data_IF_490642503092
#
_entry.id   IF_490642503092
#
_cell.length_a   1.000
_cell.length_b   1.000
_cell.length_c   1.000
_cell.angle_alpha   90.00
_cell.angle_beta   90.00
_cell.angle_gamma   90.00
#
_symmetry.space_group_name_H-M   'P 1'
#
loop_
_entity.id
_entity.type
_entity.pdbx_description
1 polymer ?
#
# COMPACT_ATOMS: atom_id res chain seq x y z
N UNK A 1 -4.99 7.38 -23.37
CA UNK A 1 -4.23 5.86 -23.12
C UNK A 1 -3.69 5.47 -21.41
N UNK A 2 -4.19 4.89 -20.89
CA UNK A 2 -3.82 4.58 -19.72
C UNK A 2 -2.83 3.36 -19.33
N UNK A 3 -2.38 3.18 -18.30
CA UNK A 3 -1.08 1.85 -17.83
C UNK A 3 -2.29 0.62 -18.05
N UNK A 4 -1.73 -0.50 -18.50
CA UNK A 4 -1.95 -1.56 -18.46
C UNK A 4 -2.23 -2.31 -17.35
N UNK A 5 -1.05 -1.88 -16.52
CA UNK A 5 -0.35 -2.62 -15.77
C UNK A 5 -0.52 -1.37 -14.34
N UNK A 6 -0.38 -1.68 -13.14
CA UNK A 6 -0.07 -0.80 -11.95
C UNK A 6 0.91 -1.36 -11.10
N UNK A 7 2.27 -1.49 -10.14
CA UNK A 7 2.97 -1.64 -9.66
C UNK A 7 3.25 -0.82 -8.47
N UNK A 8 2.55 -0.93 -7.44
CA UNK A 8 2.84 -0.37 -5.84
C UNK A 8 3.91 -0.39 -5.30
N UNK A 9 4.86 -0.10 -4.78
CA UNK A 9 5.78 -0.17 -4.05
C UNK A 9 6.38 0.65 -3.17
N UNK A 10 5.10 1.11 -2.64
CA UNK A 10 5.07 2.65 -1.22
C UNK A 10 5.57 1.85 -0.38
N UNK A 11 6.64 1.82 0.68
CA UNK A 11 6.60 1.67 1.99
C UNK A 11 7.38 2.70 2.55
N UNK A 12 6.77 2.74 3.53
CA UNK A 12 8.62 3.26 4.55
C UNK A 12 8.50 2.28 5.33
N UNK A 13 9.67 2.60 6.32
CA UNK A 13 9.76 2.08 7.90
C UNK A 13 9.06 3.20 9.07
N UNK A 14 8.90 2.51 10.10
CA UNK A 14 8.57 3.04 11.35
C UNK A 14 9.63 3.80 11.85
N UNK A 15 10.89 3.75 11.62
CA UNK A 15 11.88 4.49 11.72
C UNK A 15 12.10 5.89 11.15
N UNK A 16 11.66 5.92 9.97
CA UNK A 16 11.94 7.01 9.28
C UNK A 16 10.39 7.52 9.29
N UNK A 17 9.29 6.83 9.55
CA UNK A 17 7.94 7.79 9.42
C UNK A 17 7.25 8.06 10.64
N UNK A 18 7.36 7.29 11.76
CA UNK A 18 6.47 6.98 12.89
C UNK A 18 5.38 6.30 12.67
N UNK A 19 4.61 5.91 13.37
CA UNK A 19 3.60 4.96 13.46
C UNK A 19 2.66 5.61 12.39
N UNK A 20 2.37 6.57 12.40
CA UNK A 20 1.01 7.54 11.52
C UNK A 20 1.71 7.76 10.30
N UNK A 21 3.11 8.52 9.91
CA UNK A 21 3.45 8.36 8.82
C UNK A 21 3.36 7.19 8.11
N UNK A 22 3.95 5.89 9.47
CA UNK A 22 3.94 4.34 8.17
C UNK A 22 2.56 3.97 8.07
N UNK A 23 1.13 4.23 9.02
CA UNK A 23 0.08 3.67 7.86
C UNK A 23 -0.20 4.81 6.93
N UNK A 24 0.43 5.87 7.27
CA UNK A 24 -0.51 7.06 5.94
C UNK A 24 0.76 6.39 4.50
N UNK A 25 1.95 6.44 4.42
CA UNK A 25 2.41 5.73 3.22
C UNK A 25 1.90 4.26 3.21
N UNK A 26 2.35 3.34 3.87
CA UNK A 26 2.02 1.85 3.78
C UNK A 26 0.33 1.35 3.90
N UNK A 27 -0.76 2.02 3.79
CA UNK A 27 -1.63 1.80 3.28
C UNK A 27 -2.56 3.04 2.82
N UNK A 28 -3.02 4.28 3.13
CA UNK A 28 -3.53 5.27 2.86
C UNK A 28 -3.43 5.56 1.51
N UNK A 29 -1.82 5.67 1.02
CA UNK A 29 -1.40 6.16 0.01
C UNK A 29 -1.96 5.35 -1.20
N UNK A 30 -1.19 3.76 -0.78
CA UNK A 30 -1.53 2.56 -1.77
C UNK A 30 -3.01 2.34 -1.82
N UNK A 31 -3.71 2.82 -0.81
CA UNK A 31 -5.48 2.63 -1.23
C UNK A 31 -5.35 4.08 -2.35
N UNK A 32 -5.09 5.17 -2.33
CA UNK A 32 -5.28 6.30 -3.06
C UNK A 32 -5.12 5.94 -4.49
N UNK A 33 -3.61 5.07 -5.05
CA UNK A 33 -3.30 4.82 -5.67
C UNK A 33 -3.42 4.12 -6.70
N UNK A 34 -4.41 2.74 -5.72
CA UNK A 34 -5.43 1.77 -6.31
C UNK A 34 -6.72 2.34 -7.00
N UNK A 35 -7.36 3.48 -5.96
CA UNK A 35 -8.40 3.99 -6.77
C UNK A 35 -8.15 4.47 -8.19
N UNK A 36 -6.94 5.57 -7.76
CA UNK A 36 -6.79 6.07 -9.17
C UNK A 36 -6.28 5.41 -10.31
N UNK A 37 -5.55 3.92 -10.32
CA UNK A 37 -5.81 2.99 -11.03
C UNK A 37 -6.98 2.28 -11.73
N UNK A 38 -7.94 2.26 -10.82
CA UNK A 38 -9.01 2.23 -11.38
C UNK A 38 -9.82 2.89 -11.93
N UNK A 39 -9.52 4.18 -11.61
CA UNK A 39 -10.35 5.14 -12.35
C UNK A 39 -9.95 5.46 -13.55
N UNK A 40 -8.20 4.75 -13.95
CA UNK A 40 -8.04 4.88 -15.33
C UNK A 40 -8.53 3.51 -16.59
N UNK A 41 -9.88 2.59 -15.66
CA UNK A 41 -9.89 1.42 -16.38
C UNK A 41 -8.38 0.54 -16.27
N UNK A 42 -7.20 0.64 -15.91
CA UNK A 42 -6.17 -0.64 -15.31
C UNK A 42 -6.53 -1.66 -15.39
N UNK A 43 -6.55 -2.70 -15.63
CA UNK A 43 -7.06 -4.72 -15.68
C UNK A 43 -6.13 -5.04 -14.25
N UNK A 44 -5.14 -4.26 -14.04
CA UNK A 44 -4.11 -5.21 -13.42
C UNK A 44 -3.54 -4.03 -12.39
N UNK A 45 -3.53 -4.15 -10.86
CA UNK A 45 -2.68 -3.48 -9.84
C UNK A 45 -2.42 -4.31 -9.01
N UNK A 46 -0.90 -4.28 -8.80
CA UNK A 46 -0.16 -5.40 -8.37
C UNK A 46 0.62 -4.62 -6.45
N UNK A 47 0.36 -5.05 -6.12
CA UNK A 47 0.67 -4.68 -4.52
C UNK A 47 2.27 -5.29 -3.79
N UNK A 48 2.99 -4.62 -3.15
CA UNK A 48 4.31 -4.87 -2.81
C UNK A 48 4.35 -4.92 -1.25
N UNK A 49 3.16 -6.35 -0.49
CA UNK A 49 3.14 -6.14 1.19
C UNK A 49 3.90 -6.97 1.60
N UNK A 50 4.34 -7.11 3.00
CA UNK A 50 5.12 -7.91 3.65
C UNK A 50 4.15 -9.49 3.66
N UNK A 51 5.12 -11.08 3.83
CA UNK A 51 4.81 -11.72 4.48
C UNK A 51 3.86 -11.67 5.63
N UNK A 52 2.76 -12.53 5.85
CA UNK A 52 1.84 -12.38 7.41
C UNK A 52 1.18 -11.16 7.56
N UNK A 53 1.25 -10.41 6.27
CA UNK A 53 -0.02 -9.44 6.50
C UNK A 53 -1.17 -9.73 7.40
N UNK A 54 -1.68 -8.99 7.98
CA UNK A 54 -3.16 -9.78 8.62
C UNK A 54 -3.55 -8.26 9.53
N UNK A 55 -4.96 -7.61 9.24
CA UNK A 55 -5.41 -6.98 9.88
C UNK A 55 -5.25 -7.27 11.44
N UNK A 56 -5.06 -8.64 11.75
CA UNK A 56 -5.88 -8.88 13.41
C UNK A 56 -4.50 -9.04 14.06
N UNK A 57 -3.19 -8.31 13.63
CA UNK A 57 -2.11 -8.62 14.32
C UNK A 57 -1.87 -7.43 15.06
N UNK A 58 -1.28 -8.01 16.03
CA UNK A 58 -0.80 -7.20 17.40
C UNK A 58 0.45 -6.78 16.78
N UNK A 59 1.32 -7.01 16.35
CA UNK A 59 2.40 -5.95 15.42
C UNK A 59 1.69 -4.60 14.60
N UNK A 60 2.38 -4.21 14.19
CA UNK A 60 2.27 -2.37 14.03
C UNK A 60 2.44 -3.05 12.25
N UNK A 61 3.65 -3.65 11.59
CA UNK A 61 4.11 -3.72 10.42
C UNK A 61 3.61 -4.93 9.84
N UNK A 62 2.86 -6.24 10.03
CA UNK A 62 1.98 -6.62 9.41
C UNK A 62 0.56 -6.10 9.32
N UNK A 63 -0.12 -5.16 10.67
CA UNK A 63 -1.04 -4.37 10.70
C UNK A 63 -1.83 -3.90 9.76
N UNK A 64 -0.49 -3.51 8.86
CA UNK A 64 -1.10 -2.55 8.27
C UNK A 64 -0.41 -2.13 6.61
N UNK A 65 0.62 -3.18 6.88
CA UNK A 65 0.72 -3.88 5.07
C UNK A 65 -0.38 -5.21 4.97
#
# INVERSE_FOLDING_TARGET
>A
RGADVHFCCLGTTRGKAGVEGFRRVDFDYVVGVARLAKQEDCKHFHLVSSQGANENSFFLYPQVK
#
